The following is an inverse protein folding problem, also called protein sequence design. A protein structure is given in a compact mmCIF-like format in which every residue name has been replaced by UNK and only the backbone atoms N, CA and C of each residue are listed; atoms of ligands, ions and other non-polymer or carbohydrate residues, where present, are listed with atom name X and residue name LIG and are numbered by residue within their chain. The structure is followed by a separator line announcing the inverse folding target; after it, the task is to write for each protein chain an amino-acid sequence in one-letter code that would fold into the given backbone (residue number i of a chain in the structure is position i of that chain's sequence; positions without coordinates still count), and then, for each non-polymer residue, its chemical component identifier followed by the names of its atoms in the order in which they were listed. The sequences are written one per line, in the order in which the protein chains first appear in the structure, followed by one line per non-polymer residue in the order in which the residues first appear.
data_IF_342628071608
#
_entry.id   IF_342628071608
#
_cell.length_a   1.000
_cell.length_b   1.000
_cell.length_c   1.000
_cell.angle_alpha   90.00
_cell.angle_beta   90.00
_cell.angle_gamma   90.00
#
_symmetry.space_group_name_H-M   'P 1'
#
loop_
_entity.id
_entity.type
_entity.pdbx_description
1 polymer ?
#
# COMPACT_ATOMS: atom_id res chain seq x y z
N UNK A 1 15.57 3.88 -3.12
CA UNK A 1 16.16 3.73 -2.21
C UNK A 1 15.15 3.72 -1.40
N UNK A 2 15.24 2.19 -0.40
CA UNK A 2 14.32 1.80 0.50
C UNK A 2 14.40 3.10 1.98
N UNK A 3 13.38 3.30 2.53
CA UNK A 3 13.47 3.84 4.24
C UNK A 3 14.54 3.40 4.74
N UNK A 4 15.46 4.13 5.71
CA UNK A 4 16.38 3.42 6.22
C UNK A 4 15.51 2.89 7.70
N UNK A 5 14.78 2.80 8.13
CA UNK A 5 14.27 2.60 9.01
C UNK A 5 13.22 0.74 8.96
N UNK A 6 12.89 0.52 7.43
CA UNK A 6 12.65 -0.47 7.22
C UNK A 6 13.90 -1.95 7.13
N UNK A 7 13.36 -2.79 7.81
CA UNK A 7 13.96 -4.02 8.62
C UNK A 7 14.43 -5.23 7.32
N UNK A 8 15.27 -6.05 7.50
CA UNK A 8 15.31 -6.81 6.23
C UNK A 8 14.24 -7.98 6.71
N UNK A 9 13.75 -8.28 7.56
CA UNK A 9 12.43 -9.17 7.96
C UNK A 9 11.22 -8.46 7.22
N UNK A 10 11.11 -6.88 7.02
CA UNK A 10 9.85 -6.20 6.53
C UNK A 10 10.16 -6.86 5.37
N UNK A 11 11.74 -6.51 4.59
CA UNK A 11 12.00 -6.71 3.40
C UNK A 11 11.82 -7.84 2.38
N UNK A 12 11.90 -9.15 3.26
CA UNK A 12 11.67 -10.71 3.07
C UNK A 12 10.37 -10.73 3.35
N UNK A 13 9.63 -9.88 3.69
CA UNK A 13 7.67 -10.28 3.92
C UNK A 13 7.09 -9.86 2.77
N UNK A 14 7.85 -8.63 2.48
CA UNK A 14 7.13 -7.72 1.62
C UNK A 14 7.29 -8.46 -0.40
N UNK A 15 8.47 -9.13 -0.49
CA UNK A 15 9.01 -9.87 -1.56
C UNK A 15 7.77 -11.08 -1.57
N UNK A 16 7.78 -11.42 -0.54
CA UNK A 16 7.35 -12.95 -0.46
C UNK A 16 5.86 -13.00 -0.79
N UNK A 17 5.00 -11.62 -0.62
CA UNK A 17 3.49 -11.35 -0.86
C UNK A 17 4.20 -10.95 -2.05
N UNK A 18 4.73 -10.12 -2.84
CA UNK A 18 4.97 -9.75 -4.10
C UNK A 18 4.80 -11.04 -4.91
N UNK A 19 5.28 -12.06 -4.33
CA UNK A 19 5.77 -13.84 -5.20
C UNK A 19 4.19 -14.18 -5.16
N UNK A 20 3.05 -13.53 -4.91
CA UNK A 20 1.97 -14.34 -4.75
C UNK A 20 1.40 -13.65 -6.37
N UNK A 21 1.74 -11.96 -6.77
CA UNK A 21 1.25 -11.61 -7.98
C UNK A 21 1.84 -11.07 -8.77
N UNK A 22 3.33 -11.15 -9.15
CA UNK A 22 3.91 -11.21 -9.88
C UNK A 22 4.98 -12.62 -9.78
N UNK A 23 5.78 -12.17 -10.95
CA UNK A 23 6.84 -13.12 -11.26
C UNK A 23 8.37 -12.23 -11.44
N UNK A 24 7.78 -11.16 -12.05
CA UNK A 24 9.02 -10.65 -12.12
C UNK A 24 8.41 -8.82 -11.22
N UNK A 25 9.40 -8.20 -10.18
CA UNK A 25 9.20 -6.97 -9.27
C UNK A 25 10.89 -6.40 -9.04
N UNK A 26 10.45 -5.50 -8.57
CA UNK A 26 11.86 -4.52 -8.61
C UNK A 26 11.68 -3.24 -7.81
N UNK A 27 11.98 -2.99 -6.35
CA UNK A 27 11.77 -2.05 -5.71
C UNK A 27 11.56 -0.77 -6.01
N UNK A 28 10.85 0.05 -5.79
CA UNK A 28 11.07 1.78 -6.06
C UNK A 28 11.71 2.50 -5.22
N UNK A 29 12.55 3.34 -5.79
CA UNK A 29 13.15 4.33 -4.46
C UNK A 29 11.87 5.04 -4.31
N UNK A 30 12.10 5.47 -2.70
CA UNK A 30 11.29 5.53 -1.53
C UNK A 30 10.71 6.91 -2.02
N UNK A 31 10.75 8.27 -3.10
CA UNK A 31 10.16 9.31 -3.28
C UNK A 31 9.20 8.76 -4.05
N UNK A 32 9.00 7.78 -4.60
CA UNK A 32 8.18 7.28 -5.74
C UNK A 32 6.76 6.70 -4.98
N UNK A 33 7.06 6.84 -3.89
CA UNK A 33 5.69 6.79 -2.18
C UNK A 33 5.21 5.09 -2.66
N UNK A 34 5.22 4.40 -3.51
CA UNK A 34 4.59 2.90 -3.69
C UNK A 34 6.22 1.83 -3.96
N UNK A 35 5.95 0.85 -2.86
CA UNK A 35 7.31 -0.19 -2.97
C UNK A 35 7.55 -0.65 -4.28
N UNK A 36 7.01 -1.45 -4.80
CA UNK A 36 7.67 -2.01 -6.22
C UNK A 36 6.61 -1.58 -7.28
N UNK A 37 8.05 -2.24 -8.65
CA UNK A 37 7.41 -1.55 -10.10
C UNK A 37 7.14 -3.05 -10.75
N UNK A 38 6.07 -3.32 -11.38
CA UNK A 38 6.37 -4.81 -12.01
C UNK A 38 6.03 -4.34 -13.52
N UNK A 39 7.18 -4.79 -14.15
CA UNK A 39 7.08 -4.29 -15.99
C UNK A 39 6.12 -4.86 -16.55
N UNK A 40 5.66 -5.64 -16.68
CA UNK A 40 4.84 -7.05 -17.51
C UNK A 40 3.73 -7.66 -16.79
N UNK A 41 2.39 -7.33 -16.49
CA UNK A 41 1.56 -5.62 -16.75
C UNK A 41 2.61 -4.52 -16.25
N UNK A 42 2.50 -3.33 -16.53
CA UNK A 42 2.82 -2.28 -16.23
C UNK A 42 2.17 -1.96 -14.71
N UNK A 43 2.64 -2.03 -14.16
CA UNK A 43 2.09 -1.78 -12.40
C UNK A 43 2.61 -1.21 -11.35
N UNK A 44 2.26 -0.52 -10.39
CA UNK A 44 3.37 -0.24 -8.96
C UNK A 44 2.05 -0.67 -7.95
N UNK A 45 3.38 -1.13 -6.80
CA UNK A 45 1.69 -1.85 -6.05
C UNK A 45 2.60 -1.01 -4.79
N UNK A 46 1.60 -0.97 -3.27
CA UNK A 46 2.09 -0.51 -2.18
C UNK A 46 1.91 -1.77 -1.60
N UNK A 47 2.77 -2.17 -0.52
CA UNK A 47 2.84 -3.70 0.03
C UNK A 47 3.23 -3.39 1.42
N UNK A 48 1.84 -3.89 2.28
CA UNK A 48 1.59 -3.70 3.48
C UNK A 48 0.89 -4.83 4.73
N UNK A 49 1.76 -5.03 5.70
CA UNK A 49 1.15 -5.69 6.58
C UNK A 49 0.38 -5.43 8.06
N UNK A 50 -0.60 -5.79 8.22
CA UNK A 50 -1.16 -5.06 9.57
C UNK A 50 -0.87 -6.53 10.60
N UNK A 51 -1.06 -6.62 11.53
CA UNK A 51 -1.37 -7.50 12.76
C UNK A 51 -2.87 -7.67 13.56
N UNK A 52 -3.46 -6.62 13.27
CA UNK A 52 -5.02 -6.71 13.87
C UNK A 52 -5.73 -6.03 12.68
N UNK A 53 -6.94 -6.64 12.47
CA UNK A 53 -7.55 -6.74 11.22
C UNK A 53 -9.04 -5.85 11.67
N UNK A 54 -9.13 -4.45 11.07
CA UNK A 54 -10.24 -3.98 11.13
C UNK A 54 -11.13 -4.13 9.97
N UNK A 55 -12.84 -3.43 9.96
CA UNK A 55 -13.46 -3.53 8.91
C UNK A 55 -12.67 -2.59 7.52
N UNK A 56 -11.80 -1.43 7.79
CA UNK A 56 -11.28 -1.16 6.69
C UNK A 56 -9.67 -1.07 6.83
N UNK A 57 -8.71 -0.78 5.73
CA UNK A 57 -7.53 -0.32 5.74
C UNK A 57 -7.24 0.97 5.53
N UNK A 58 -6.53 1.62 6.46
CA UNK A 58 -6.31 3.12 6.16
C UNK A 58 -5.01 3.06 5.70
N UNK A 59 -4.49 4.05 4.93
CA UNK A 59 -2.89 4.47 4.20
C UNK A 59 -3.41 5.93 4.03
N UNK A 60 -2.08 6.48 3.53
CA UNK A 60 -2.37 8.21 3.68
C UNK A 60 -2.72 8.56 2.19
N UNK A 61 -3.21 9.71 2.68
CA UNK A 61 -3.63 10.58 1.17
C UNK A 61 -2.57 10.63 0.67
N UNK A 62 -1.35 10.72 0.59
CA UNK A 62 -0.29 10.83 -0.27
C UNK A 62 0.07 9.72 -1.35
N UNK A 63 -0.16 8.49 -0.91
CA UNK A 63 -0.16 7.20 -1.33
C UNK A 63 -1.64 7.13 -2.15
N UNK A 64 -2.37 7.71 -2.45
CA UNK A 64 -4.01 7.38 -3.30
C UNK A 64 -3.13 8.69 -4.29
N UNK A 65 -2.81 9.48 -4.11
CA UNK A 65 -2.36 10.77 -4.93
C UNK A 65 -1.50 10.01 -6.03
N UNK A 66 -0.16 9.40 -5.23
CA UNK A 66 0.66 8.72 -5.99
C UNK A 66 0.24 7.68 -6.90
N UNK A 67 -0.51 6.87 -6.44
CA UNK A 67 -1.27 5.80 -7.15
C UNK A 67 -1.85 6.25 -8.15
N UNK A 68 -2.80 7.44 -7.98
CA UNK A 68 -3.68 8.39 -9.36
C UNK A 68 -2.28 9.12 -10.16
N UNK A 69 -1.67 9.59 -9.85
CA UNK A 69 -0.09 10.18 -10.77
C UNK A 69 -0.05 9.34 -11.47
N UNK A 70 0.37 7.63 -11.40
CA UNK A 70 1.14 6.44 -11.87
C UNK A 70 -0.17 5.91 -12.82
N UNK A 71 -1.31 5.80 -12.50
CA UNK A 71 -2.34 5.34 -13.63
C UNK A 71 -2.49 6.26 -14.52
N UNK A 72 -2.66 8.28 -14.13
CA UNK A 72 -2.26 8.86 -15.60
C UNK A 72 -0.89 8.73 -16.01
N UNK A 73 -0.12 7.85 -15.58
CA UNK A 73 0.76 7.74 -16.55
C UNK A 73 0.89 6.71 -17.60
N UNK A 74 -0.15 5.79 -17.27
CA UNK A 74 -0.35 4.36 -17.93
C UNK A 74 -0.25 2.98 -17.20
N UNK A 75 0.44 3.54 -15.74
CA UNK A 75 0.65 2.14 -14.63
C UNK A 75 -0.47 1.64 -13.78
N UNK A 76 -1.13 0.58 -13.57
CA UNK A 76 -2.13 0.39 -12.99
C UNK A 76 -1.58 0.27 -11.29
N UNK A 77 -1.83 1.27 -10.72
CA UNK A 77 -1.66 0.90 -8.95
C UNK A 77 -2.36 0.23 -7.94
N UNK A 78 -2.17 -0.50 -7.38
CA UNK A 78 -2.27 -1.56 -6.79
C UNK A 78 -1.55 -1.71 -5.41
N UNK A 79 -2.52 -2.08 -4.25
CA UNK A 79 -2.22 -2.45 -2.93
C UNK A 79 -2.54 -3.55 -2.70
N UNK A 80 -1.36 -4.57 -2.19
CA UNK A 80 -1.27 -5.54 -1.32
C UNK A 80 -1.08 -6.05 0.18
N UNK A 81 -2.06 -6.48 0.69
CA UNK A 81 -1.85 -5.93 2.29
C UNK A 81 -2.30 -7.30 2.99
N UNK A 82 -1.15 -7.92 4.13
CA UNK A 82 -1.58 -9.07 4.96
C UNK A 82 -2.12 -8.59 6.00
N UNK A 83 -2.96 -8.94 6.48
CA UNK A 83 -3.62 -8.19 7.61
C UNK A 83 -4.28 -10.01 8.53
N UNK A 84 -3.57 -9.48 9.28
CA UNK A 84 -3.96 -11.33 10.49
C UNK A 84 -3.94 -12.14 9.68
N UNK A 85 -3.03 -12.40 8.63
CA UNK A 85 -3.01 -13.72 7.96
C UNK A 85 -3.45 -14.00 6.61
N UNK A 86 -4.53 -12.98 6.89
CA UNK A 86 -5.21 -13.12 5.73
C UNK A 86 -4.43 -11.91 4.65
N UNK A 87 -5.02 -12.22 2.92
CA UNK A 87 -4.11 -11.63 2.24
C UNK A 87 -5.00 -10.66 1.16
N UNK A 88 -5.01 -9.41 0.80
CA UNK A 88 -6.28 -8.81 0.15
C UNK A 88 -5.69 -8.10 -0.95
N UNK A 89 -5.87 -7.65 -1.87
CA UNK A 89 -5.48 -6.65 -3.07
C UNK A 89 -6.59 -5.83 -3.53
N UNK A 90 -6.21 -4.67 -3.89
CA UNK A 90 -6.96 -3.84 -4.97
C UNK A 90 -6.34 -2.65 -5.59
N UNK A 91 -7.04 -3.07 -6.94
CA UNK A 91 -6.57 -1.56 -7.60
C UNK A 91 -6.92 -0.14 -6.99
N UNK A 92 -6.51 0.90 -6.68
CA UNK A 92 -6.54 2.28 -5.77
C UNK A 92 -7.65 2.90 -6.26
N UNK A 93 -7.65 2.82 -8.17
CA UNK A 93 -8.53 4.03 -8.75
C UNK A 93 -9.19 2.93 -9.08
N UNK A 94 -10.00 2.26 -8.55
CA UNK A 94 -10.77 0.94 -9.06
C UNK A 94 -11.69 0.92 -7.72
N UNK A 95 -11.17 0.97 -6.95
CA UNK A 95 -11.72 1.15 -5.37
C UNK A 95 -12.03 1.94 -4.94
N UNK A 96 -13.82 2.43 -4.00
CA UNK A 96 -14.09 3.46 -3.68
C UNK A 96 -13.76 3.75 -2.45
N UNK A 97 -13.55 5.18 -2.33
CA UNK A 97 -12.97 5.06 -0.88
C UNK A 97 -14.09 5.64 0.31
N UNK A 98 -14.03 5.04 1.30
CA UNK A 98 -14.83 4.40 2.47
C UNK A 98 -15.43 6.20 3.07
N UNK A 99 -13.83 6.04 3.61
CA UNK A 99 -13.95 7.95 3.93
C UNK A 99 -12.31 8.53 4.18
N UNK A 100 -12.32 9.81 4.27
CA UNK A 100 -11.26 10.30 4.44
C UNK A 100 -10.93 11.34 5.84
N UNK A 101 -9.89 11.02 6.59
CA UNK A 101 -9.92 10.85 7.80
C UNK A 101 -8.87 11.80 8.44
N UNK A 102 -8.34 12.87 9.17
CA UNK A 102 -7.00 12.51 10.12
C UNK A 102 -6.64 11.47 10.52
N UNK A 103 -5.76 10.85 10.52
CA UNK A 103 -5.12 9.69 11.28
C UNK A 103 -3.28 9.70 11.14
N UNK A 104 -3.11 8.69 11.56
CA UNK A 104 -1.62 8.60 11.62
C UNK A 104 -1.09 8.10 13.32
N UNK A 105 0.35 8.57 13.89
CA UNK A 105 0.85 7.37 15.26
C UNK A 105 0.78 8.74 16.26
N UNK A 106 -0.71 8.82 16.77
CA UNK A 106 -0.98 9.30 17.92
C UNK A 106 0.28 8.86 19.14
N UNK A 107 0.25 7.66 19.22
CA UNK A 107 0.78 7.34 20.21
C UNK A 107 2.20 7.60 20.63
N UNK A 108 3.28 8.62 19.77
CA UNK A 108 4.24 9.57 19.62
C UNK A 108 4.23 11.05 20.21
N UNK A 109 3.08 11.44 20.13
CA UNK A 109 2.42 12.64 20.40
C UNK A 109 2.82 14.14 19.61
N UNK A 110 3.53 13.50 18.76
CA UNK A 110 4.31 14.25 17.45
C UNK A 110 2.86 14.79 16.55
N UNK A 111 2.50 16.06 16.45
CA UNK A 111 1.82 16.42 15.34
C UNK A 111 2.41 15.91 13.88
N UNK A 112 2.98 16.31 13.78
CA UNK A 112 3.95 15.81 12.35
C UNK A 112 3.53 14.26 11.80
N UNK A 113 3.07 13.14 12.85
CA UNK A 113 2.89 11.62 12.77
C UNK A 113 1.41 11.91 12.43
N UNK A 114 0.37 12.69 12.30
CA UNK A 114 -0.56 12.85 11.98
C UNK A 114 -1.16 13.20 10.35
N UNK A 115 -1.56 12.81 9.61
CA UNK A 115 -1.84 13.15 8.28
C UNK A 115 -3.18 12.92 7.59
N UNK A 116 -3.72 13.50 6.68
CA UNK A 116 -4.42 12.96 5.69
C UNK A 116 -4.86 11.72 5.44
N UNK A 117 -5.54 10.51 6.29
CA UNK A 117 -5.87 9.43 5.56
C UNK A 117 -6.86 8.41 4.33
N UNK A 118 -6.59 7.59 3.86
CA UNK A 118 -8.03 7.36 3.60
C UNK A 118 -8.60 6.10 4.14
N UNK A 119 -9.69 5.38 4.15
CA UNK A 119 -9.92 4.31 4.37
C UNK A 119 -11.05 3.52 2.99
N UNK A 120 -10.42 2.30 2.84
CA UNK A 120 -11.18 1.72 2.04
C UNK A 120 -11.69 0.44 2.85
N UNK A 121 -12.58 -0.13 2.24
CA UNK A 121 -13.76 -1.45 2.86
C UNK A 121 -12.87 -2.35 2.43
N UNK A 122 -12.77 -3.07 3.75
CA UNK A 122 -12.05 -4.93 2.79
C UNK A 122 -13.09 -5.56 2.38
N UNK A 123 -14.56 -5.23 2.45
CA UNK A 123 -15.63 -6.15 1.70
C UNK A 123 -15.22 -5.60 0.06
N UNK A 124 -14.42 -4.71 -0.13
CA UNK A 124 -14.15 -3.99 -2.00
C UNK A 124 -13.06 -4.68 -2.30
N UNK A 125 -12.50 -5.37 -1.71
CA UNK A 125 -11.10 -6.00 -1.56
C UNK A 125 -11.17 -7.39 -2.20
N UNK A 126 -10.50 -7.78 -3.15
CA UNK A 126 -10.42 -8.68 -3.42
C UNK A 126 -9.35 -9.65 -2.26
N UNK A 127 -10.10 -10.98 -2.12
CA UNK A 127 -9.10 -11.77 -0.96
C UNK A 127 -8.53 -12.78 -2.22
N UNK A 128 -7.33 -12.67 -1.30
CA UNK A 128 -6.24 -13.75 -2.42
C UNK A 128 -6.24 -15.08 -1.33
#
# INVERSE_FOLDING_TARGET
MRPRYERPSDVRHQERLMRLVATEFYPLPVQYRLDYFVPQPLQVWEVKRRGKKYATWMVSLSKLIAARSFEACGLEAWALIEIAGDVYKMRFTHTPVATIAWGGRQDRGDPQDMEPVVHYSLDDMEHE
#
